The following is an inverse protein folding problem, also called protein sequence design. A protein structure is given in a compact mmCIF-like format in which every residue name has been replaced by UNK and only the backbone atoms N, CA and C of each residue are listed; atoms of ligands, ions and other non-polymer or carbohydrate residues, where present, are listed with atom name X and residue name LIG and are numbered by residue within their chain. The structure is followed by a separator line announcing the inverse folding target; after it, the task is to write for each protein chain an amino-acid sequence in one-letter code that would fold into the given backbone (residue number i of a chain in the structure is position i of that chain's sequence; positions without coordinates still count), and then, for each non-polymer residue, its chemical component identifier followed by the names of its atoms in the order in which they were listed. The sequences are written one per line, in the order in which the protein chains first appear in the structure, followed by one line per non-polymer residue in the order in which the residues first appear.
data_IF_923743799580
#
_entry.id   IF_923743799580
#
_cell.length_a   1.000
_cell.length_b   1.000
_cell.length_c   1.000
_cell.angle_alpha   90.00
_cell.angle_beta   90.00
_cell.angle_gamma   90.00
#
_symmetry.space_group_name_H-M   'P 1'
#
loop_
_entity.id
_entity.type
_entity.pdbx_description
1 polymer ?
#
# COMPACT_ATOMS: atom_id res chain seq x y z
N UNK A 1 -6.43 3.38 11.51
CA UNK A 1 -5.72 4.04 10.51
C UNK A 1 -4.67 3.01 10.44
N UNK A 2 -4.11 2.20 9.15
CA UNK A 2 -3.23 1.25 8.80
C UNK A 2 -2.36 1.88 7.55
N UNK A 3 -1.05 1.92 7.67
CA UNK A 3 -0.25 1.82 6.52
C UNK A 3 0.39 0.84 5.92
N UNK A 4 -0.12 0.24 4.52
CA UNK A 4 -0.01 -1.13 4.16
C UNK A 4 0.95 -0.60 3.47
N UNK A 5 1.73 -1.70 3.43
CA UNK A 5 3.06 -2.05 3.05
C UNK A 5 3.11 -2.26 1.47
N UNK A 6 3.97 -2.26 0.92
CA UNK A 6 3.94 -2.37 -1.05
C UNK A 6 3.65 -4.20 -1.03
N UNK A 7 4.52 -5.07 -0.48
CA UNK A 7 4.57 -6.42 -0.25
C UNK A 7 2.92 -6.85 -0.23
N UNK A 8 2.17 -6.52 0.45
CA UNK A 8 0.96 -7.00 0.92
C UNK A 8 0.19 -6.92 -0.43
N UNK A 9 -0.09 -5.52 -1.09
CA UNK A 9 -0.39 -5.02 -2.20
C UNK A 9 -0.05 -5.66 -3.51
N UNK A 10 1.30 -5.94 -3.53
CA UNK A 10 1.59 -6.84 -4.73
C UNK A 10 1.06 -7.89 -4.86
N UNK A 11 1.10 -9.03 -3.01
CA UNK A 11 0.83 -10.58 -3.25
C UNK A 11 -0.35 -10.68 -3.89
N UNK A 12 -1.56 -9.42 -3.27
CA UNK A 12 -3.15 -9.41 -3.36
C UNK A 12 -3.36 -9.39 -5.08
N UNK A 13 -2.81 -8.32 -5.28
CA UNK A 13 -2.51 -7.84 -6.87
C UNK A 13 -2.19 -8.37 -7.73
N UNK A 14 -1.01 -9.30 -7.62
CA UNK A 14 -0.38 -10.34 -8.66
C UNK A 14 -1.37 -11.77 -8.48
N UNK A 15 -2.08 -11.43 -7.29
CA UNK A 15 -2.79 -13.19 -6.85
C UNK A 15 -1.74 -14.41 -6.37
N UNK A 16 -0.09 -14.25 -5.64
CA UNK A 16 0.70 -14.94 -4.81
C UNK A 16 -0.28 -15.73 -4.55
N UNK A 17 0.55 -17.13 -4.86
CA UNK A 17 0.22 -18.46 -4.12
C UNK A 17 0.32 -18.76 -3.32
N UNK A 18 1.39 -18.23 -2.36
CA UNK A 18 2.09 -18.52 -0.98
C UNK A 18 0.94 -17.27 -0.20
N UNK A 19 1.18 -16.22 -0.26
CA UNK A 19 0.90 -14.93 0.52
C UNK A 19 -0.62 -14.27 -0.23
N UNK A 20 -1.03 -14.11 -1.28
CA UNK A 20 -2.58 -13.83 -1.38
C UNK A 20 -3.72 -13.92 -0.83
N UNK A 21 -3.86 -15.29 0.15
CA UNK A 21 -4.96 -15.56 1.27
C UNK A 21 -4.96 -14.41 2.05
N UNK A 22 -2.92 -14.59 2.71
CA UNK A 22 -2.73 -14.49 3.86
C UNK A 22 -3.17 -12.35 3.87
N UNK A 23 -2.46 -11.99 3.09
CA UNK A 23 -3.02 -10.61 2.82
C UNK A 23 -3.90 -9.89 2.58
N UNK A 24 -4.64 -11.05 2.22
CA UNK A 24 -6.25 -10.45 1.90
C UNK A 24 -6.99 -10.45 3.58
N UNK A 25 -6.58 -11.43 4.26
CA UNK A 25 -6.89 -11.80 5.11
C UNK A 25 -6.22 -10.15 6.83
N UNK A 26 -5.08 -10.04 6.39
CA UNK A 26 -4.34 -8.69 6.97
C UNK A 26 -5.29 -7.33 6.66
N UNK A 27 -5.68 -7.30 5.04
CA UNK A 27 -6.36 -6.23 4.97
C UNK A 27 -7.72 -6.17 5.19
N UNK A 28 -7.97 -7.00 5.41
CA UNK A 28 -9.49 -7.08 5.72
C UNK A 28 -9.79 -6.77 7.16
N UNK A 29 -8.71 -7.55 8.12
CA UNK A 29 -8.88 -6.62 9.73
C UNK A 29 -8.27 -5.62 9.88
N UNK A 30 -7.22 -4.76 9.03
CA UNK A 30 -6.87 -3.59 8.92
C UNK A 30 -8.09 -2.39 8.76
N UNK A 31 -8.77 -3.31 7.74
CA UNK A 31 -10.12 -2.05 6.88
C UNK A 31 -10.93 -2.38 8.20
N UNK A 32 -11.41 -3.36 9.02
CA UNK A 32 -12.25 -3.15 10.33
C UNK A 32 -12.10 -2.58 10.92
N UNK A 33 -10.37 -2.26 11.23
CA UNK A 33 -10.34 -1.22 12.70
C UNK A 33 -9.88 0.45 11.57
N UNK A 34 -10.07 0.24 10.61
CA UNK A 34 -10.14 2.19 10.39
C UNK A 34 -9.55 1.63 8.58
N UNK A 35 -9.39 3.05 8.15
CA UNK A 35 -8.97 3.28 6.94
C UNK A 35 -7.65 2.68 6.57
N UNK A 36 -7.14 1.83 5.27
CA UNK A 36 -6.34 1.60 4.90
C UNK A 36 -5.74 2.84 3.74
N UNK A 37 -3.99 2.88 4.31
CA UNK A 37 -3.49 4.01 3.89
C UNK A 37 -2.09 3.57 2.79
N UNK A 38 -1.68 4.34 2.19
CA UNK A 38 -0.24 3.95 1.04
C UNK A 38 0.00 5.27 1.30
N UNK A 39 1.29 5.35 1.11
CA UNK A 39 2.23 6.51 0.95
C UNK A 39 2.95 7.04 -0.79
N UNK A 40 3.57 7.66 -0.95
CA UNK A 40 4.43 8.37 -1.93
C UNK A 40 5.20 7.26 -2.64
N UNK A 41 5.86 6.35 -1.85
CA UNK A 41 7.15 5.46 -2.23
C UNK A 41 6.48 4.23 -1.91
N UNK A 42 4.87 3.66 -1.90
CA UNK A 42 4.44 2.52 -1.51
C UNK A 42 3.69 2.67 -3.12
N UNK A 43 3.07 3.97 -3.23
CA UNK A 43 2.38 4.44 -4.68
C UNK A 43 3.08 3.97 -5.72
N UNK A 44 4.48 4.53 -5.90
CA UNK A 44 5.30 4.81 -7.05
C UNK A 44 5.93 3.30 -6.96
N UNK A 45 5.95 2.22 -6.09
CA UNK A 45 6.40 0.60 -5.87
C UNK A 45 5.44 -0.39 -6.49
N UNK A 46 4.08 -0.06 -6.34
CA UNK A 46 3.06 -0.88 -6.57
C UNK A 46 2.42 -0.48 -7.72
N UNK A 47 2.42 0.70 -8.15
CA UNK A 47 2.07 1.84 -9.69
C UNK A 47 3.05 0.92 -10.35
N UNK A 48 4.37 0.50 -10.46
CA UNK A 48 5.06 -0.38 -11.76
C UNK A 48 4.98 -1.28 -12.35
N UNK A 49 4.08 -2.08 -11.48
CA UNK A 49 3.05 -3.84 -11.88
C UNK A 49 1.93 -3.31 -12.91
N UNK A 50 1.72 -1.80 -13.04
CA UNK A 50 0.35 -1.47 -13.85
C UNK A 50 0.93 -0.64 -15.27
N UNK A 51 0.57 -0.97 -16.58
CA UNK A 51 0.68 -0.18 -17.62
C UNK A 51 0.22 0.71 -17.53
N UNK A 52 -0.57 1.24 -17.12
CA UNK A 52 -1.72 2.41 -16.96
C UNK A 52 -1.96 3.05 -15.43
N UNK A 53 -1.90 4.01 -15.45
CA UNK A 53 -2.21 4.37 -14.19
C UNK A 53 -3.73 4.53 -13.81
N UNK A 54 -4.50 4.94 -14.85
CA UNK A 54 -6.12 4.97 -14.81
C UNK A 54 -6.16 3.64 -13.98
N UNK A 55 -6.09 2.03 -14.37
CA UNK A 55 -6.10 0.97 -13.86
C UNK A 55 -5.51 0.43 -12.46
N UNK A 56 -4.49 1.13 -12.00
CA UNK A 56 -3.88 1.34 -10.99
C UNK A 56 -4.94 2.39 -10.01
N UNK A 57 -5.19 3.33 -10.03
CA UNK A 57 -6.14 4.27 -9.13
C UNK A 57 -7.63 3.52 -9.20
N UNK A 58 -8.02 2.84 -9.70
CA UNK A 58 -9.47 1.83 -10.26
C UNK A 58 -9.18 0.90 -9.06
N UNK A 59 -8.17 0.16 -8.99
CA UNK A 59 -7.25 -0.89 -7.82
C UNK A 59 -7.28 -0.20 -6.54
N UNK A 60 -6.57 1.01 -6.57
CA UNK A 60 -6.77 1.64 -5.08
C UNK A 60 -7.96 1.87 -4.47
N UNK A 61 -9.06 2.32 -5.73
CA UNK A 61 -10.40 2.90 -5.05
C UNK A 61 -11.03 1.52 -5.07
N UNK A 62 -11.40 0.75 -5.39
CA UNK A 62 -11.83 -0.50 -4.86
C UNK A 62 -11.80 -1.43 -3.81
N UNK A 63 -10.28 -0.88 -3.64
CA UNK A 63 -9.70 -1.51 -2.37
C UNK A 63 -9.45 -0.43 -0.94
N UNK A 64 -10.63 0.47 -1.23
CA UNK A 64 -10.64 1.56 -0.51
C UNK A 64 -9.20 2.19 0.03
N UNK A 65 -8.33 2.06 -0.66
CA UNK A 65 -6.61 2.64 0.07
C UNK A 65 -6.69 3.96 0.07
N UNK A 66 -6.71 4.66 0.50
CA UNK A 66 -5.83 6.49 0.16
C UNK A 66 -4.50 6.48 0.43
N UNK A 67 -4.18 7.40 -0.29
CA UNK A 67 -2.78 7.61 -0.63
C UNK A 67 -2.69 8.92 -0.07
N UNK A 68 -1.79 9.07 1.23
CA UNK A 68 -1.21 10.46 1.95
C UNK A 68 0.17 10.43 1.56
N UNK A 69 0.14 11.87 1.21
CA UNK A 69 1.86 12.10 1.25
C UNK A 69 3.05 12.26 2.05
N UNK A 70 4.19 12.10 2.11
CA UNK A 70 5.10 12.24 3.04
C UNK A 70 5.22 13.61 3.37
N UNK A 71 5.64 14.04 4.46
CA UNK A 71 5.88 15.19 4.43
C UNK A 71 7.45 15.63 4.30
N UNK A 72 8.31 16.58 4.45
CA UNK A 72 9.86 16.28 4.53
C UNK A 72 10.33 16.00 6.15
N UNK A 73 9.60 16.45 6.59
CA UNK A 73 9.57 16.17 8.48
C UNK A 73 9.66 14.48 8.66
N UNK A 74 8.66 14.20 7.85
CA UNK A 74 8.75 12.49 8.18
C UNK A 74 10.23 11.94 7.14
N UNK A 75 10.14 12.08 6.20
CA UNK A 75 11.46 11.98 5.62
C UNK A 75 12.47 11.99 6.49
N UNK A 76 12.98 13.24 6.70
CA UNK A 76 13.72 13.36 7.83
C UNK A 76 14.40 12.73 8.89
N UNK A 77 13.10 12.21 9.32
CA UNK A 77 12.67 11.27 10.51
C UNK A 77 12.81 9.84 10.34
N UNK A 78 13.12 9.70 9.30
CA UNK A 78 13.03 7.73 8.58
C UNK A 78 14.55 7.85 8.32
N UNK A 79 15.27 8.75 7.84
CA UNK A 79 16.62 8.72 7.52
C UNK A 79 17.17 8.40 8.66
N UNK A 80 17.17 9.10 10.22
CA UNK A 80 17.71 8.78 11.12
C UNK A 80 17.31 7.69 12.33
N UNK A 81 16.87 7.16 11.31
CA UNK A 81 17.16 5.29 11.60
C UNK A 81 18.01 4.29 11.39
N UNK A 82 18.78 5.12 10.76
CA UNK A 82 20.16 4.20 9.66
C UNK A 82 21.58 4.90 10.58
N UNK A 83 20.92 5.70 11.52
CA UNK A 83 22.54 6.91 12.78
C UNK A 83 22.45 7.18 13.69
#
# INVERSE_FOLDING_TARGET
MTLVDSNVLIDFLTDDPIWSDWSLDRLNEAADRGPLLINDVIYAEVSAGYLRIEDFEAALATLAVRVVPLSRAALFLAGKVFV
#
